data_IF_546480538167
#
_entry.id   IF_546480538167
#
_cell.length_a   1.000
_cell.length_b   1.000
_cell.length_c   1.000
_cell.angle_alpha   90.00
_cell.angle_beta   90.00
_cell.angle_gamma   90.00
#
_symmetry.space_group_name_H-M   'P 1'
#
loop_
_entity.id
_entity.type
_entity.pdbx_description
1 polymer ?
#
# COMPACT_ATOMS: atom_id res chain seq x y z
N UNK A 1 1.00 10.35 17.02
CA UNK A 1 -0.12 9.28 16.91
C UNK A 1 0.85 8.65 18.04
N UNK A 2 0.08 8.32 19.31
CA UNK A 2 0.77 6.82 20.29
C UNK A 2 0.92 5.59 19.54
N UNK A 3 -0.20 5.16 18.96
CA UNK A 3 -0.24 3.61 19.16
C UNK A 3 0.36 3.16 18.05
N UNK A 4 1.39 4.11 17.56
CA UNK A 4 1.93 3.40 15.95
C UNK A 4 3.40 2.91 16.35
N UNK A 5 4.10 3.31 17.33
CA UNK A 5 5.38 2.86 17.51
C UNK A 5 5.45 1.31 17.44
N UNK A 6 7.15 1.23 16.39
CA UNK A 6 7.09 -0.67 16.29
C UNK A 6 6.04 -1.21 15.60
N UNK A 7 4.67 -0.77 15.19
CA UNK A 7 4.39 -1.42 14.34
C UNK A 7 4.46 -1.52 13.22
N UNK A 8 3.86 -2.62 12.20
CA UNK A 8 4.34 -2.40 10.67
C UNK A 8 3.35 -2.20 9.68
N UNK A 9 2.97 -0.70 9.46
CA UNK A 9 2.58 -0.49 8.40
C UNK A 9 2.77 -0.73 6.97
N UNK A 10 1.68 -0.87 5.87
CA UNK A 10 2.29 -0.99 4.37
C UNK A 10 0.69 0.23 3.83
N UNK A 11 1.38 0.79 2.96
CA UNK A 11 0.76 1.49 2.39
C UNK A 11 0.93 0.99 0.54
N UNK A 12 0.27 1.51 -0.46
CA UNK A 12 -0.25 0.64 -1.41
C UNK A 12 -0.28 1.90 -1.54
N UNK A 13 0.29 2.13 -3.44
CA UNK A 13 -0.78 3.80 -3.89
C UNK A 13 0.33 4.42 -3.24
N UNK A 14 1.64 4.28 -2.80
CA UNK A 14 2.52 5.15 -1.65
C UNK A 14 3.79 6.22 -2.65
N UNK A 15 3.62 6.12 -3.86
CA UNK A 15 4.60 7.01 -4.85
C UNK A 15 4.18 8.77 -5.07
N UNK A 16 2.87 8.85 -4.81
CA UNK A 16 2.76 9.88 -4.57
C UNK A 16 1.20 10.45 -3.99
N UNK A 17 1.21 11.57 -3.75
CA UNK A 17 -0.29 12.63 -3.33
C UNK A 17 -0.74 11.61 -1.74
N UNK A 18 -2.00 11.15 -1.34
CA UNK A 18 -2.69 10.72 0.01
C UNK A 18 -1.41 9.40 0.06
N UNK A 19 -0.90 8.74 -0.52
CA UNK A 19 -0.26 7.45 -0.23
C UNK A 19 0.96 8.01 0.51
N UNK A 20 1.51 8.73 -0.40
CA UNK A 20 3.11 9.52 0.18
C UNK A 20 2.72 10.38 1.63
N UNK A 21 1.57 10.90 1.64
CA UNK A 21 1.51 11.57 2.91
C UNK A 21 1.15 10.87 4.25
N UNK A 22 0.54 9.63 4.16
CA UNK A 22 0.42 8.66 5.18
C UNK A 22 1.77 7.95 5.40
N UNK A 23 2.52 7.54 4.46
CA UNK A 23 3.50 7.04 4.66
C UNK A 23 4.69 7.87 5.43
N UNK A 24 4.64 9.28 5.57
CA UNK A 24 5.62 10.15 5.56
C UNK A 24 5.02 10.07 7.29
N UNK A 25 3.70 10.47 7.50
CA UNK A 25 2.95 10.46 8.66
C UNK A 25 3.04 8.97 9.33
N UNK A 26 3.24 8.60 8.95
CA UNK A 26 2.90 6.68 9.91
C UNK A 26 4.65 6.80 10.21
N UNK A 27 5.48 7.14 9.64
CA UNK A 27 7.01 7.29 10.25
C UNK A 27 7.02 8.30 11.34
N UNK A 28 6.64 9.36 10.93
CA UNK A 28 6.49 10.63 12.00
C UNK A 28 6.25 9.60 13.43
N UNK A 29 5.27 9.02 13.47
CA UNK A 29 4.59 7.97 14.75
C UNK A 29 5.52 6.96 15.31
N UNK A 30 6.38 6.83 14.74
CA UNK A 30 6.84 5.38 14.75
C UNK A 30 6.71 4.37 14.35
N UNK A 31 6.09 4.05 13.16
CA UNK A 31 5.98 2.74 12.85
C UNK A 31 7.21 2.42 11.61
N UNK A 32 7.05 1.10 11.46
CA UNK A 32 8.06 0.34 10.35
C UNK A 32 7.20 0.35 9.26
N UNK A 33 7.65 1.09 7.94
CA UNK A 33 7.06 1.03 6.47
C UNK A 33 7.19 -0.11 5.58
N UNK A 34 6.52 -0.79 5.05
CA UNK A 34 6.56 -0.68 3.86
C UNK A 34 5.95 -0.12 2.85
N UNK A 35 6.37 0.57 1.68
CA UNK A 35 5.24 1.03 0.60
C UNK A 35 5.55 0.71 -0.53
N UNK A 36 4.62 0.35 -1.53
CA UNK A 36 4.68 -0.07 -2.76
C UNK A 36 3.55 1.24 -3.73
N UNK A 37 4.29 0.75 -5.30
CA UNK A 37 4.13 1.88 -6.54
C UNK A 37 4.47 0.90 -7.47
N UNK A 38 3.66 1.13 -8.87
CA UNK A 38 4.04 0.73 -9.87
C UNK A 38 4.89 2.20 -10.91
N UNK A 39 4.95 3.63 -9.85
CA UNK A 39 5.69 4.49 -10.10
C UNK A 39 6.93 4.39 -9.95
N UNK A 40 7.81 3.92 -10.10
CA UNK A 40 9.14 3.51 -9.15
C UNK A 40 10.17 5.03 -8.74
N UNK A 41 9.56 5.96 -9.62
CA UNK A 41 10.20 7.39 -9.49
C UNK A 41 9.75 7.83 -8.11
N UNK A 42 8.29 8.00 -8.57
CA UNK A 42 7.58 8.01 -7.03
C UNK A 42 7.83 7.53 -5.86
N UNK A 43 7.73 6.22 -5.99
CA UNK A 43 8.59 5.19 -5.27
C UNK A 43 9.64 5.89 -3.94
N UNK A 44 10.41 6.43 -5.35
CA UNK A 44 11.64 6.31 -4.56
C UNK A 44 12.07 7.24 -3.88
N UNK A 45 11.11 8.57 -3.92
CA UNK A 45 11.56 9.58 -3.60
C UNK A 45 10.47 9.61 -2.48
N UNK A 46 9.39 9.00 -2.34
CA UNK A 46 8.76 8.46 -0.94
C UNK A 46 9.29 8.09 0.52
N UNK A 47 10.62 6.64 -0.42
CA UNK A 47 11.25 6.40 0.45
C UNK A 47 12.14 7.13 0.80
N UNK A 48 12.92 8.14 0.04
CA UNK A 48 13.81 9.18 0.65
C UNK A 48 13.44 10.07 1.91
N UNK A 49 12.27 10.28 1.56
CA UNK A 49 11.20 10.83 2.86
C UNK A 49 11.45 10.57 4.18
N UNK A 50 10.80 8.98 4.05
CA UNK A 50 10.68 8.47 4.72
C UNK A 50 12.15 7.87 6.00
N UNK A 51 13.24 7.68 4.87
CA UNK A 51 14.44 7.30 5.69
C UNK A 51 15.33 8.98 6.04
N UNK A 52 14.85 9.86 5.83
CA UNK A 52 14.76 11.11 6.05
C UNK A 52 14.71 11.14 7.77
N UNK A 53 13.22 10.87 8.22
CA UNK A 53 12.59 10.77 9.54
C UNK A 53 12.91 9.64 10.52
N UNK A 54 14.17 8.83 9.69
CA UNK A 54 14.66 7.46 10.86
C UNK A 54 13.87 6.49 10.55
N UNK A 55 12.63 6.55 10.00
CA UNK A 55 12.03 5.54 10.08
C UNK A 55 12.85 3.75 9.36
N UNK A 56 12.40 2.63 9.71
CA UNK A 56 12.55 1.62 8.60
C UNK A 56 11.66 1.71 7.91
N UNK A 57 12.21 1.73 6.36
CA UNK A 57 11.34 1.54 5.36
C UNK A 57 11.53 0.40 4.47
N UNK A 58 10.85 -0.41 3.56
CA UNK A 58 11.16 -1.15 2.46
C UNK A 58 10.15 -0.35 1.68
N UNK A 59 10.79 -0.28 0.06
CA UNK A 59 10.14 -0.20 -0.99
C UNK A 59 10.39 -0.86 -2.25
N UNK A 60 8.94 -1.64 -2.55
CA UNK A 60 8.48 -2.87 -4.19
C UNK A 60 7.83 -2.01 -4.72
N UNK A 61 8.40 -2.31 -6.00
CA UNK A 61 7.74 -2.13 -7.21
C UNK A 61 6.13 -2.93 -7.07
N UNK A 62 4.97 -2.46 -6.95
CA UNK A 62 3.79 -3.27 -7.07
C UNK A 62 2.51 -2.95 -7.59
N UNK A 63 2.12 -3.62 -8.86
CA UNK A 63 0.82 -3.56 -10.09
C UNK A 63 -0.14 -4.39 -8.69
N UNK A 64 -1.16 -3.58 -7.73
CA UNK A 64 -1.95 -4.00 -7.30
C UNK A 64 -3.06 -5.32 -7.39
N UNK A 65 -3.04 -4.99 -9.05
CA UNK A 65 -4.06 -5.58 -10.07
C UNK A 65 -4.05 -6.77 -10.07
N UNK A 66 -2.71 -7.38 -9.85
CA UNK A 66 -1.78 -8.79 -10.33
C UNK A 66 -2.06 -9.59 -8.46
N UNK A 67 -2.49 -10.07 -8.46
CA UNK A 67 -3.05 -11.34 -7.55
C UNK A 67 -1.90 -11.83 -6.88
N UNK A 68 -1.61 -12.71 -8.00
CA UNK A 68 -0.02 -13.29 -7.12
C UNK A 68 1.31 -12.78 -7.03
N UNK A 69 1.44 -11.80 -7.38
CA UNK A 69 2.66 -10.41 -7.04
C UNK A 69 1.89 -9.92 -5.59
N UNK A 70 0.65 -9.73 -6.01
CA UNK A 70 0.34 -9.12 -4.37
C UNK A 70 0.51 -10.30 -3.09
N UNK A 71 -0.08 -11.44 -3.46
CA UNK A 71 0.39 -12.66 -2.61
C UNK A 71 2.05 -12.95 -2.00
N UNK A 72 2.64 -13.05 -2.95
CA UNK A 72 4.21 -13.12 -3.03
C UNK A 72 4.17 -11.70 -2.07
N UNK A 73 4.19 -10.40 -2.31
CA UNK A 73 4.57 -9.72 -1.49
C UNK A 73 4.46 -9.42 -0.38
N UNK A 74 2.77 -9.63 0.24
CA UNK A 74 2.65 -10.05 1.68
C UNK A 74 3.54 -10.39 2.68
N UNK A 75 3.58 -12.12 1.94
CA UNK A 75 4.55 -12.88 2.63
C UNK A 75 5.85 -12.39 2.76
N UNK A 76 6.65 -11.26 1.43
CA UNK A 76 7.99 -11.37 1.45
C UNK A 76 7.88 -9.95 2.71
N UNK A 77 6.81 -9.33 2.90
CA UNK A 77 6.76 -8.24 3.89
C UNK A 77 6.73 -9.02 5.02
N UNK A 78 5.94 -9.99 5.21
CA UNK A 78 5.96 -10.75 6.93
C UNK A 78 6.82 -11.22 7.13
N UNK A 79 7.76 -11.62 6.15
CA UNK A 79 9.20 -12.43 6.48
C UNK A 79 10.40 -11.25 6.82
N UNK A 80 10.05 -10.16 6.27
CA UNK A 80 10.93 -8.78 6.24
C UNK A 80 11.02 -8.07 7.62
N UNK A 81 9.66 -7.83 8.10
CA UNK A 81 9.57 -7.29 9.46
C UNK A 81 8.38 -8.10 10.70
N UNK A 82 8.58 -9.50 10.04
CA UNK A 82 7.96 -10.38 11.49
C UNK A 82 7.00 -10.19 11.57
N UNK A 83 6.31 -9.15 11.58
CA UNK A 83 4.97 -9.17 11.60
C UNK A 83 4.18 -8.03 10.41
N UNK A 84 3.15 -7.58 10.54
CA UNK A 84 2.21 -6.84 10.10
C UNK A 84 1.02 -6.54 10.79
N UNK A 85 1.15 -4.94 10.50
CA UNK A 85 -0.21 -4.93 11.61
C UNK A 85 -1.30 -3.82 11.11
N UNK A 86 -1.21 -3.21 10.04
CA UNK A 86 -1.68 -2.71 9.25
C UNK A 86 -1.75 -2.46 7.60
N UNK A 87 -3.05 -2.37 6.96
CA UNK A 87 -2.67 -2.48 5.48
C UNK A 87 -3.29 -1.14 5.02
N UNK A 88 -3.32 -0.28 4.41
CA UNK A 88 -3.71 0.76 3.71
C UNK A 88 -3.54 0.69 2.40
N UNK A 89 -4.90 0.16 1.70
CA UNK A 89 -5.33 0.05 0.40
C UNK A 89 -5.56 1.34 0.05
N UNK A 90 -4.63 2.19 -0.73
CA UNK A 90 -4.37 3.30 -0.88
C UNK A 90 -4.44 3.49 -2.73
N UNK A 91 -3.56 2.62 -3.55
CA UNK A 91 -3.41 2.43 -4.56
C UNK A 91 -4.67 2.80 -5.69
N UNK A 92 -4.75 3.58 -6.14
CA UNK A 92 -5.90 3.94 -7.30
C UNK A 92 -5.67 4.69 -8.37
N UNK A 93 -6.44 4.53 -8.80
CA UNK A 93 -5.92 5.36 -10.55
C UNK A 93 -7.98 5.93 -10.80
N UNK A 94 -8.05 7.13 -11.78
CA UNK A 94 -8.86 7.99 -12.05
C UNK A 94 -8.73 8.11 -13.57
N UNK A 95 -10.10 8.17 -14.16
CA UNK A 95 -10.45 8.56 -15.47
C UNK A 95 -11.20 9.48 -15.72
N UNK A 96 -11.04 10.52 -16.37
CA UNK A 96 -12.34 11.42 -16.62
C UNK A 96 -12.55 11.13 -18.32
N UNK A 97 -14.07 11.43 -18.23
CA UNK A 97 -14.63 11.15 -19.58
C UNK A 97 -15.89 10.64 -19.90
N UNK A 98 -15.97 10.73 -20.81
CA UNK A 98 -17.73 10.54 -21.18
C UNK A 98 -17.67 8.72 -21.23
N UNK A 99 -18.68 8.54 -20.36
CA UNK A 99 -19.53 6.75 -20.91
C UNK A 99 -19.16 6.36 -22.08
N UNK A 100 -19.79 6.88 -23.11
CA UNK A 100 -19.95 6.76 -24.14
C UNK A 100 -18.90 6.86 -25.03
N UNK A 101 -17.78 7.71 -24.56
CA UNK A 101 -16.63 7.78 -25.08
C UNK A 101 -15.30 6.86 -24.50
N UNK A 102 -15.43 6.25 -23.47
CA UNK A 102 -14.63 5.57 -23.02
C UNK A 102 -14.63 4.18 -23.38
N UNK A 103 -13.17 3.36 -23.45
CA UNK A 103 -12.71 2.48 -23.49
C UNK A 103 -13.33 1.40 -22.44
N UNK A 104 -13.83 0.11 -23.24
CA UNK A 104 -13.86 -0.98 -22.36
C UNK A 104 -12.50 -1.41 -21.16
N UNK A 105 -11.47 -1.31 -21.62
CA UNK A 105 -9.81 -1.77 -21.44
C UNK A 105 -10.17 -0.69 -20.08
N UNK A 106 -10.15 0.81 -20.17
CA UNK A 106 -10.11 2.10 -19.37
C UNK A 106 -11.12 1.49 -17.98
N UNK A 107 -12.40 1.42 -18.74
CA UNK A 107 -13.06 1.14 -17.47
C UNK A 107 -12.27 -0.37 -16.54
N UNK A 108 -12.06 -1.31 -17.32
CA UNK A 108 -11.57 -2.65 -16.62
C UNK A 108 -10.53 -2.19 -15.86
N UNK A 109 -9.28 -1.29 -16.00
CA UNK A 109 -8.73 -1.44 -15.45
C UNK A 109 -9.04 -0.28 -14.51
N UNK A 110 -9.97 0.67 -14.23
CA UNK A 110 -10.00 1.50 -12.84
C UNK A 110 -10.47 0.14 -12.11
N UNK A 111 -11.64 -0.87 -12.63
CA UNK A 111 -12.08 -1.92 -11.73
C UNK A 111 -10.69 -2.88 -11.14
N UNK A 112 -9.79 -2.88 -12.30
CA UNK A 112 -8.58 -4.17 -11.76
C UNK A 112 -8.23 -3.47 -10.53
N UNK A 113 -7.60 -2.40 -10.36
CA UNK A 113 -6.76 -1.23 -9.09
C UNK A 113 -7.74 -0.94 -8.26
N UNK A 114 -8.66 -0.05 -8.76
CA UNK A 114 -9.34 0.25 -7.42
C UNK A 114 -10.46 -0.52 -6.61
N UNK A 115 -10.91 -1.76 -7.14
CA UNK A 115 -11.68 -2.92 -6.62
C UNK A 115 -11.12 -4.07 -6.04
N UNK A 116 -9.97 -4.62 -7.17
CA UNK A 116 -9.54 -6.18 -7.23
C UNK A 116 -8.24 -5.48 -6.06
N UNK A 117 -8.09 -4.54 -6.58
CA UNK A 117 -6.28 -4.19 -5.75
C UNK A 117 -6.74 -4.38 -4.32
N UNK A 118 -7.42 -3.47 -3.92
CA UNK A 118 -8.52 -3.95 -2.58
C UNK A 118 -8.74 -5.27 -2.02
N UNK A 119 -9.62 -5.87 -3.04
CA UNK A 119 -10.03 -7.06 -2.27
C UNK A 119 -8.35 -8.03 -2.27
N UNK A 120 -7.52 -8.06 -3.33
CA UNK A 120 -6.52 -8.66 -3.21
C UNK A 120 -5.35 -8.10 -2.04
N UNK A 121 -5.09 -6.91 -2.08
CA UNK A 121 -4.62 -6.54 -0.52
C UNK A 121 -5.28 -6.85 0.62
N UNK A 122 -6.33 -7.25 0.92
CA UNK A 122 -7.25 -7.45 2.13
C UNK A 122 -7.01 -8.82 2.23
N UNK A 123 -7.35 -9.78 1.18
CA UNK A 123 -7.11 -11.14 1.27
C UNK A 123 -5.31 -11.78 1.55
N UNK A 124 -4.43 -10.29 0.98
CA UNK A 124 -3.22 -11.14 1.07
C UNK A 124 -2.70 -11.11 2.73
N UNK A 125 -2.80 -9.95 2.82
CA UNK A 125 -2.41 -9.33 4.49
C UNK A 125 -3.21 -9.90 5.45
N UNK A 126 -4.61 -10.26 5.63
CA UNK A 126 -5.44 -10.75 6.46
C UNK A 126 -5.21 -11.48 7.36
N UNK A 127 -4.33 -12.92 6.50
CA UNK A 127 -3.19 -14.02 7.58
C UNK A 127 -2.61 -13.64 8.51
N UNK A 128 -1.65 -12.71 7.98
CA UNK A 128 -0.50 -11.82 8.84
C UNK A 128 -1.24 -10.76 9.58
N UNK A 129 -2.32 -9.97 9.68
CA UNK A 129 -3.00 -9.09 10.23
C UNK A 129 -3.35 -10.11 11.84
N UNK A 130 -3.94 -11.11 11.11
CA UNK A 130 -4.52 -11.94 12.58
C UNK A 130 -3.67 -12.28 13.14
N UNK A 131 -2.42 -12.69 12.76
CA UNK A 131 -1.55 -13.67 13.14
C UNK A 131 -0.85 -12.11 14.13
N UNK A 132 -0.89 -11.00 13.74
CA UNK A 132 -0.33 -9.97 14.80
C UNK A 132 -1.29 -9.81 16.07
N UNK A 133 -1.99 -10.36 16.14
CA UNK A 133 -3.17 -10.17 17.53
C UNK A 133 -3.64 -8.60 17.39
N UNK A 134 -2.91 -7.45 16.66
CA UNK A 134 -3.27 -6.20 16.76
C UNK A 134 -3.21 -5.67 14.99
N UNK A 135 -4.20 -6.34 14.25
CA UNK A 135 -4.54 -6.02 12.61
C UNK A 135 -5.67 -5.05 12.45
N UNK A 136 -5.13 -4.14 11.75
CA UNK A 136 -6.13 -3.14 11.01
C UNK A 136 -6.16 -3.26 9.03
N UNK A 137 -7.06 -3.19 8.45
CA UNK A 137 -7.46 -3.19 6.93
C UNK A 137 -8.04 -1.37 7.17
N UNK A 138 -7.58 -0.65 6.43
CA UNK A 138 -7.65 1.00 6.07
C UNK A 138 -7.99 0.98 4.61
N UNK A 139 -8.96 1.04 4.23
CA UNK A 139 -9.29 1.64 3.03
C UNK A 139 -9.59 2.82 2.40
N UNK A 140 -8.73 3.50 1.58
CA UNK A 140 -8.69 5.18 1.05
C UNK A 140 -9.74 4.82 -0.03
N UNK A 141 -10.46 5.55 0.14
CA UNK A 141 -11.59 6.18 -1.03
C UNK A 141 -11.56 7.64 -1.11
#
# INVERSE_FOLDING_TARGET
>A
MEGFSGKVAVVTGAGSGIGRALAVELARSGAKIAISDIDNEGLAETERQVKALGAEVRADRLNVAEREAFLLYADAIKDHFGKVNQIYNNAGIAYQGEVEESQFKDIERIIDVDFWGVVNGTKAFLPHLIASGDGHVVNVS
#
